data_IF_351256229232
#
_entry.id   IF_351256229232
#
_cell.length_a   1.000
_cell.length_b   1.000
_cell.length_c   1.000
_cell.angle_alpha   90.00
_cell.angle_beta   90.00
_cell.angle_gamma   90.00
#
_symmetry.space_group_name_H-M   'P 1'
#
loop_
_entity.id
_entity.type
_entity.pdbx_description
1 polymer ?
#
# COMPACT_ATOMS: atom_id res chain seq x y z
N UNK A 1 -1.27 -35.97 -50.71
CA UNK A 1 -2.44 -36.74 -51.03
C UNK A 1 -2.04 -37.53 -49.80
N UNK A 2 -2.58 -37.20 -48.62
CA UNK A 2 -4.04 -37.49 -47.85
C UNK A 2 -4.44 -35.75 -46.62
N UNK A 3 -5.35 -35.30 -46.92
CA UNK A 3 -5.71 -34.79 -46.38
C UNK A 3 -6.57 -34.56 -45.03
N UNK A 4 -6.45 -34.61 -43.74
CA UNK A 4 -7.13 -34.56 -42.60
C UNK A 4 -7.77 -34.00 -42.24
N UNK A 5 -9.27 -34.24 -41.91
CA UNK A 5 -9.94 -33.12 -41.91
C UNK A 5 -10.63 -32.70 -40.16
N UNK A 6 -10.50 -31.41 -40.19
CA UNK A 6 -11.01 -30.69 -39.29
C UNK A 6 -12.15 -30.99 -38.75
N UNK A 7 -12.64 -31.14 -37.78
CA UNK A 7 -14.02 -31.68 -36.59
C UNK A 7 -13.74 -30.24 -35.69
N UNK A 8 -14.55 -29.55 -36.07
CA UNK A 8 -14.85 -27.97 -35.21
C UNK A 8 -15.78 -28.24 -34.44
N UNK A 9 -16.20 -28.35 -33.23
CA UNK A 9 -17.62 -28.34 -32.20
C UNK A 9 -17.99 -27.02 -32.15
N UNK A 10 -19.07 -26.71 -32.57
CA UNK A 10 -19.80 -25.69 -32.85
C UNK A 10 -20.34 -24.84 -31.43
N UNK A 11 -19.69 -23.65 -31.11
CA UNK A 11 -20.69 -22.57 -30.20
C UNK A 11 -22.11 -22.16 -29.78
N UNK A 12 -22.13 -22.60 -28.29
CA UNK A 12 -23.35 -22.08 -27.79
C UNK A 12 -23.12 -21.05 -26.90
N UNK A 13 -24.26 -20.30 -27.07
CA UNK A 13 -24.10 -18.93 -26.63
C UNK A 13 -24.29 -18.85 -25.20
N UNK A 14 -23.50 -18.79 -23.89
CA UNK A 14 -24.33 -18.48 -22.53
C UNK A 14 -24.43 -16.82 -21.98
N UNK A 15 -25.51 -16.22 -22.24
CA UNK A 15 -26.07 -15.08 -21.59
C UNK A 15 -25.70 -14.89 -20.30
N UNK A 16 -24.57 -14.09 -19.99
CA UNK A 16 -24.71 -13.67 -18.25
C UNK A 16 -26.21 -13.13 -17.76
N UNK A 17 -26.25 -13.18 -16.45
CA UNK A 17 -27.23 -12.34 -15.58
C UNK A 17 -26.85 -11.90 -14.56
N UNK A 18 -27.37 -10.94 -14.26
CA UNK A 18 -27.22 -10.34 -12.54
C UNK A 18 -25.83 -9.55 -11.84
N UNK A 19 -25.52 -8.06 -12.21
CA UNK A 19 -25.03 -7.46 -11.33
C UNK A 19 -25.70 -7.16 -9.65
N UNK A 20 -25.34 -7.89 -8.81
CA UNK A 20 -25.43 -7.32 -7.44
C UNK A 20 -24.82 -6.23 -6.89
N UNK A 21 -25.89 -5.26 -6.63
CA UNK A 21 -25.27 -4.15 -5.97
C UNK A 21 -25.52 -3.97 -4.62
N UNK A 22 -24.43 -3.69 -3.72
CA UNK A 22 -24.34 -2.96 -2.59
C UNK A 22 -25.63 -2.22 -1.99
N UNK A 23 -26.47 -2.57 -1.60
CA UNK A 23 -27.04 -1.57 -0.51
C UNK A 23 -28.27 -2.88 -0.37
N UNK A 24 -28.76 -2.55 0.74
CA UNK A 24 -30.31 -3.01 1.43
C UNK A 24 -29.47 -4.52 1.89
N UNK A 25 -29.28 -4.24 3.47
CA UNK A 25 -30.06 -5.12 4.30
C UNK A 25 -29.57 -4.17 5.81
N UNK A 26 -30.36 -3.03 6.21
CA UNK A 26 -30.61 -2.93 7.75
C UNK A 26 -32.40 -3.60 7.54
N UNK A 27 -32.41 -4.17 8.95
CA UNK A 27 -33.54 -4.83 9.86
C UNK A 27 -33.78 -6.10 9.94
N UNK A 28 -33.54 -6.55 11.39
CA UNK A 28 -34.36 -6.96 12.24
C UNK A 28 -34.26 -8.37 12.48
N UNK A 29 -33.90 -8.82 13.71
CA UNK A 29 -34.39 -9.64 14.38
C UNK A 29 -35.15 -11.37 13.98
N UNK A 30 -33.88 -12.27 14.58
CA UNK A 30 -34.32 -13.02 15.69
C UNK A 30 -32.70 -14.33 15.88
N UNK A 31 -33.10 -14.25 17.17
CA UNK A 31 -31.98 -15.07 17.87
C UNK A 31 -32.69 -15.94 19.13
N UNK A 32 -32.87 -17.25 18.70
CA UNK A 32 -32.91 -18.23 19.56
C UNK A 32 -31.89 -18.68 20.46
N UNK A 33 -32.26 -18.11 21.98
CA UNK A 33 -32.07 -18.89 23.09
C UNK A 33 -31.43 -19.91 23.04
N UNK A 34 -30.38 -20.31 23.44
CA UNK A 34 -29.52 -21.27 24.50
C UNK A 34 -28.43 -21.21 25.36
N UNK A 35 -28.95 -21.64 26.71
CA UNK A 35 -28.67 -21.66 27.98
C UNK A 35 -27.34 -22.69 27.84
N UNK A 36 -26.61 -23.12 28.68
CA UNK A 36 -26.20 -22.40 29.71
C UNK A 36 -24.87 -23.18 30.06
N UNK A 37 -23.71 -22.54 30.39
CA UNK A 37 -22.48 -23.06 30.33
C UNK A 37 -21.37 -22.28 31.65
N UNK A 38 -21.58 -22.10 32.97
CA UNK A 38 -21.22 -21.25 34.20
C UNK A 38 -19.59 -21.82 34.30
N UNK A 39 -18.63 -21.33 33.79
CA UNK A 39 -17.64 -21.39 35.12
C UNK A 39 -17.31 -19.71 35.88
N UNK A 40 -16.88 -19.98 36.98
CA UNK A 40 -16.46 -18.93 37.51
C UNK A 40 -15.35 -18.25 37.61
N UNK A 41 -15.20 -17.12 37.48
CA UNK A 41 -13.79 -16.23 37.92
C UNK A 41 -14.34 -15.23 39.11
N UNK A 42 -13.28 -15.12 40.32
CA UNK A 42 -14.03 -14.24 41.18
C UNK A 42 -13.47 -12.82 40.59
N UNK A 43 -13.90 -11.88 42.19
CA UNK A 43 -13.94 -10.13 42.10
C UNK A 43 -12.89 -9.84 42.73
N UNK A 44 -12.44 -8.84 41.74
CA UNK A 44 -11.63 -7.83 42.88
C UNK A 44 -12.09 -6.14 42.68
N UNK A 45 -11.60 -6.04 43.71
CA UNK A 45 -12.30 -4.56 44.56
C UNK A 45 -12.22 -3.46 43.91
N UNK A 46 -13.47 -2.55 43.63
CA UNK A 46 -13.40 -1.09 43.72
C UNK A 46 -12.54 -0.59 44.62
N UNK A 47 -11.70 0.50 44.13
CA UNK A 47 -12.04 2.13 44.88
C UNK A 47 -11.74 2.87 43.47
N UNK A 48 -12.41 4.48 43.86
CA UNK A 48 -12.49 5.64 43.19
C UNK A 48 -11.85 6.32 43.94
N UNK A 49 -10.70 7.38 43.66
CA UNK A 49 -10.78 9.05 44.18
C UNK A 49 -10.15 9.56 43.33
N UNK A 50 -11.03 11.06 42.63
CA UNK A 50 -10.38 12.24 42.47
C UNK A 50 -9.88 12.86 43.66
N UNK A 51 -9.23 13.84 43.09
CA UNK A 51 -8.85 15.29 43.86
C UNK A 51 -6.99 15.69 43.61
N UNK A 52 -6.66 16.32 42.06
CA UNK A 52 -6.78 18.09 42.38
C UNK A 52 -5.45 18.89 42.98
N UNK A 53 -5.27 19.54 41.92
CA UNK A 53 -4.04 20.59 42.00
C UNK A 53 -2.60 20.44 42.13
N UNK A 54 -2.08 21.08 41.62
CA UNK A 54 -0.64 21.73 41.43
C UNK A 54 0.20 21.69 40.45
N UNK A 55 0.30 22.86 39.04
CA UNK A 55 0.16 24.26 39.15
C UNK A 55 1.34 24.69 39.93
N UNK A 56 2.86 24.72 39.39
CA UNK A 56 3.53 25.67 38.86
C UNK A 56 4.25 25.53 37.96
N UNK A 57 4.14 26.68 36.43
CA UNK A 57 4.50 27.96 36.10
C UNK A 57 5.72 27.90 35.85
N UNK A 58 6.32 27.82 34.48
CA UNK A 58 7.35 28.72 33.72
C UNK A 58 7.07 28.38 32.03
N UNK A 59 6.15 28.98 30.92
CA UNK A 59 7.38 30.43 30.51
C UNK A 59 8.48 29.72 29.86
N UNK A 60 8.68 30.08 28.60
CA UNK A 60 8.21 31.19 27.61
C UNK A 60 8.27 30.49 25.93
N UNK A 61 7.37 31.34 25.34
CA UNK A 61 7.74 31.25 24.04
C UNK A 61 7.26 29.85 23.09
N UNK A 62 5.99 29.65 22.01
CA UNK A 62 6.03 30.88 20.79
C UNK A 62 4.92 30.55 20.36
N UNK A 63 3.45 31.34 20.10
CA UNK A 63 2.50 31.41 20.11
C UNK A 63 2.23 30.27 18.27
N UNK A 64 1.68 29.28 18.36
CA UNK A 64 0.91 28.39 17.45
C UNK A 64 -0.61 28.81 17.12
N UNK A 65 -0.71 30.40 16.72
CA UNK A 65 -2.20 30.72 16.02
C UNK A 65 -1.74 30.88 14.71
N UNK A 66 -2.07 29.62 13.74
CA UNK A 66 -2.11 29.55 11.78
C UNK A 66 -3.16 30.61 11.30
N UNK A 67 -2.38 31.85 10.98
CA UNK A 67 -3.66 32.80 10.42
C UNK A 67 -3.31 32.72 8.92
N UNK A 68 -3.47 31.37 8.62
CA UNK A 68 -3.59 31.16 6.57
C UNK A 68 -4.84 31.08 6.10
N UNK A 69 -6.06 31.89 6.94
CA UNK A 69 -7.28 31.76 6.54
C UNK A 69 -7.89 33.27 6.24
N UNK A 70 -7.16 34.17 5.39
CA UNK A 70 -7.72 35.76 5.51
C UNK A 70 -7.11 36.22 4.05
N UNK A 71 -6.79 35.54 3.16
CA UNK A 71 -5.98 35.67 1.57
C UNK A 71 -7.31 35.48 0.32
N UNK A 72 -8.83 35.32 1.23
CA UNK A 72 -9.55 34.96 0.33
C UNK A 72 -10.70 35.81 0.51
N UNK A 73 -10.75 36.84 0.43
CA UNK A 73 -11.65 38.03 0.07
C UNK A 73 -11.10 38.95 -1.03
N UNK A 74 -10.88 38.58 -2.40
CA UNK A 74 -10.57 39.91 -3.50
C UNK A 74 -11.38 38.95 -4.26
N UNK A 75 -12.16 38.49 -4.40
CA UNK A 75 -13.32 38.24 -5.96
C UNK A 75 -13.82 39.51 -5.48
N UNK A 76 -13.29 40.52 -6.15
CA UNK A 76 -14.41 41.38 -7.05
C UNK A 76 -14.60 41.52 -8.76
N UNK A 77 -14.97 40.38 -9.24
CA UNK A 77 -15.89 40.49 -10.52
C UNK A 77 -17.48 41.26 -10.62
N UNK A 78 -17.05 42.61 -11.03
CA UNK A 78 -17.89 43.73 -11.75
C UNK A 78 -17.23 44.34 -12.42
N UNK A 79 -16.84 44.69 -13.62
CA UNK A 79 -17.44 45.86 -14.43
C UNK A 79 -17.91 45.45 -15.33
N UNK A 80 -18.76 45.46 -16.23
CA UNK A 80 -19.12 45.54 -17.60
C UNK A 80 -18.40 45.94 -18.52
N UNK A 81 -17.69 45.72 -19.25
CA UNK A 81 -17.14 46.28 -21.08
C UNK A 81 -19.06 46.83 -21.11
N UNK A 82 -18.53 47.95 -22.04
CA UNK A 82 -19.54 47.92 -23.80
C UNK A 82 -18.31 48.02 -24.49
N UNK A 83 -19.02 46.47 -25.28
CA UNK A 83 -17.74 45.98 -26.87
C UNK A 83 -18.24 47.26 -27.65
N UNK A 84 -17.54 48.14 -27.92
CA UNK A 84 -17.86 48.98 -29.27
C UNK A 84 -17.14 48.92 -30.49
N UNK A 85 -17.62 47.94 -31.08
CA UNK A 85 -16.71 47.56 -32.18
C UNK A 85 -17.90 47.01 -33.56
N UNK A 86 -18.62 47.98 -34.10
CA UNK A 86 -18.86 47.48 -35.76
C UNK A 86 -19.16 49.18 -35.96
N UNK A 87 -18.84 49.37 -36.91
CA UNK A 87 -19.07 50.41 -38.34
C UNK A 87 -17.85 50.34 -39.50
N UNK A 88 -18.34 49.25 -40.45
CA UNK A 88 -18.11 49.17 -41.37
C UNK A 88 -18.13 49.82 -42.64
N UNK A 89 -17.10 50.41 -43.48
CA UNK A 89 -17.20 50.61 -44.93
C UNK A 89 -18.13 51.45 -45.06
N UNK A 90 -17.58 52.68 -45.11
CA UNK A 90 -18.35 53.70 -46.85
C UNK A 90 -17.33 54.32 -47.54
N UNK A 91 -17.37 54.00 -48.38
CA UNK A 91 -16.65 54.47 -49.91
C UNK A 91 -16.59 55.95 -50.30
N UNK A 92 -15.35 55.48 -51.10
CA UNK A 92 -15.30 57.01 -52.21
C UNK A 92 -15.43 58.55 -51.37
N UNK A 93 -14.07 59.20 -51.93
CA UNK A 93 -14.15 59.99 -53.00
C UNK A 93 -12.79 60.94 -52.97
N UNK A 94 -12.15 60.97 -53.92
CA UNK A 94 -10.71 61.55 -54.06
C UNK A 94 -10.51 62.94 -53.75
N UNK A 95 -9.69 63.41 -53.41
CA UNK A 95 -8.87 64.84 -53.92
C UNK A 95 -7.04 64.47 -53.93
N UNK A 96 -6.48 64.81 -55.31
CA UNK A 96 -4.92 64.49 -54.88
C UNK A 96 -4.43 66.22 -55.02
N UNK A 97 -3.86 65.97 -53.62
CA UNK A 97 -2.73 66.92 -53.28
C UNK A 97 -1.35 66.92 -53.45
N UNK A 98 -1.06 66.98 -54.29
CA UNK A 98 0.10 68.26 -54.71
C UNK A 98 1.47 67.74 -53.56
N UNK A 99 2.27 66.96 -54.40
CA UNK A 99 3.54 67.10 -53.83
C UNK A 99 4.02 69.11 -54.69
N UNK A 100 4.32 69.52 -53.72
CA UNK A 100 5.46 70.64 -53.44
C UNK A 100 6.60 70.50 -53.84
N UNK A 101 6.66 70.17 -54.77
CA UNK A 101 8.02 70.48 -55.38
C UNK A 101 9.03 71.88 -53.86
N UNK A 102 10.40 71.81 -53.76
CA UNK A 102 10.56 72.91 -53.65
C UNK A 102 11.00 74.23 -54.45
N UNK A 103 10.70 75.30 -54.24
CA UNK A 103 10.74 75.75 -55.48
C UNK A 103 12.08 76.42 -55.60
N UNK A 104 12.91 76.32 -56.74
CA UNK A 104 14.19 76.67 -57.07
C UNK A 104 14.32 78.26 -56.53
N UNK A 105 15.96 78.00 -56.27
CA UNK A 105 16.59 79.20 -55.78
C UNK A 105 16.34 80.34 -56.83
N UNK A 106 16.01 81.35 -56.19
CA UNK A 106 15.86 82.71 -56.90
C UNK A 106 17.02 83.25 -57.35
N UNK A 107 17.92 83.31 -58.51
CA UNK A 107 18.65 84.06 -59.58
C UNK A 107 19.32 84.79 -58.39
N UNK A 108 20.52 84.92 -58.74
CA UNK A 108 20.96 85.99 -57.83
C UNK A 108 21.22 87.62 -58.54
N UNK A 109 20.23 88.55 -57.94
CA UNK A 109 20.73 89.78 -57.91
C UNK A 109 21.81 90.42 -58.11
N UNK A 110 22.22 91.29 -59.45
CA UNK A 110 23.44 91.61 -59.24
C UNK A 110 23.71 92.67 -58.19
N UNK A 111 24.98 92.79 -57.51
CA UNK A 111 24.93 93.29 -56.21
C UNK A 111 24.58 95.25 -56.93
N UNK A 112 23.37 95.91 -56.26
CA UNK A 112 23.55 97.35 -56.27
C UNK A 112 24.96 97.58 -56.01
N UNK A 113 25.55 98.53 -56.88
CA UNK A 113 26.10 99.27 -57.02
C UNK A 113 26.87 99.96 -55.33
N UNK A 114 28.45 99.62 -54.99
CA UNK A 114 28.91 100.20 -54.46
C UNK A 114 28.88 101.99 -54.03
N UNK A 115 27.88 102.33 -53.51
CA UNK A 115 27.59 103.43 -53.02
C UNK A 115 28.46 103.53 -51.57
N UNK A 116 29.51 104.29 -51.76
CA UNK A 116 30.50 104.77 -51.15
C UNK A 116 29.41 104.83 -49.45
N UNK A 117 29.88 104.32 -48.79
CA UNK A 117 29.59 104.30 -47.37
C UNK A 117 30.47 105.20 -47.00
N UNK A 118 30.08 107.11 -47.14
CA UNK A 118 30.52 107.43 -46.23
C UNK A 118 30.16 106.88 -44.71
N UNK A 119 31.86 106.80 -43.79
CA UNK A 119 31.58 106.53 -43.11
C UNK A 119 30.73 107.78 -41.74
N UNK A 120 29.52 107.40 -42.42
CA UNK A 120 28.70 107.96 -40.73
C UNK A 120 28.87 107.27 -39.87
N UNK A 121 30.12 107.97 -39.20
CA UNK A 121 30.12 107.43 -37.54
C UNK A 121 29.00 106.93 -37.03
N UNK A 122 28.64 106.08 -36.87
CA UNK A 122 27.55 105.27 -36.31
C UNK A 122 27.54 106.62 -34.80
N UNK A 123 26.32 107.11 -34.33
CA UNK A 123 26.64 107.52 -33.17
C UNK A 123 26.65 106.50 -32.33
N UNK A 124 27.53 106.88 -31.37
CA UNK A 124 28.27 106.04 -30.58
C UNK A 124 27.05 105.13 -29.30
N UNK A 125 25.90 105.97 -29.53
CA UNK A 125 24.67 104.92 -29.00
C UNK A 125 23.88 104.03 -30.09
N UNK A 126 23.83 104.40 -31.72
CA UNK A 126 23.37 102.88 -32.14
C UNK A 126 24.06 102.14 -32.66
N UNK A 127 25.57 102.12 -32.12
CA UNK A 127 26.80 101.33 -32.14
C UNK A 127 26.37 100.45 -30.72
N UNK A 128 26.02 101.03 -29.87
CA UNK A 128 25.68 100.35 -28.33
C UNK A 128 24.18 99.43 -28.84
N UNK A 129 23.55 100.11 -29.63
CA UNK A 129 22.49 99.50 -29.74
C UNK A 129 22.41 98.37 -30.35
N UNK A 130 23.26 98.58 -31.80
CA UNK A 130 23.70 97.35 -32.31
C UNK A 130 24.58 96.46 -32.05
N UNK A 131 25.11 96.49 -30.79
CA UNK A 131 26.34 95.44 -29.94
C UNK A 131 25.34 94.95 -28.84
N UNK A 132 24.16 95.70 -28.35
CA UNK A 132 23.82 94.93 -27.14
C UNK A 132 22.40 94.13 -28.21
N UNK A 133 22.25 94.38 -29.27
CA UNK A 133 21.19 93.47 -29.75
C UNK A 133 21.78 92.32 -30.16
N UNK A 134 22.97 92.39 -30.57
CA UNK A 134 24.23 91.49 -31.02
C UNK A 134 24.66 90.28 -30.05
N UNK A 135 24.52 90.91 -28.87
CA UNK A 135 25.14 90.30 -27.58
C UNK A 135 23.58 89.56 -27.29
N UNK A 136 22.63 89.92 -26.90
CA UNK A 136 21.00 89.56 -26.68
C UNK A 136 21.27 88.02 -27.31
N UNK A 137 21.69 88.22 -28.72
CA UNK A 137 21.39 87.34 -29.96
C UNK A 137 22.61 86.16 -29.50
N UNK A 138 23.63 86.63 -29.63
CA UNK A 138 24.04 85.44 -29.03
C UNK A 138 24.20 84.45 -27.91
N UNK A 139 23.84 85.43 -27.00
CA UNK A 139 23.11 84.88 -25.54
C UNK A 139 22.03 83.75 -25.60
N UNK A 140 21.20 84.16 -26.44
CA UNK A 140 20.06 82.95 -27.17
C UNK A 140 20.40 82.16 -27.97
N UNK A 141 21.49 81.69 -29.04
CA UNK A 141 22.15 81.05 -29.57
C UNK A 141 22.64 80.51 -29.01
N UNK A 142 23.82 80.76 -27.56
CA UNK A 142 24.52 79.98 -26.83
C UNK A 142 23.36 79.45 -26.29
N UNK A 143 22.38 79.86 -25.28
CA UNK A 143 20.91 79.33 -24.72
C UNK A 143 20.92 78.02 -25.51
N UNK A 144 20.17 78.23 -26.74
CA UNK A 144 19.51 77.16 -27.54
C UNK A 144 20.68 75.79 -28.09
N UNK A 145 21.98 76.16 -27.99
CA UNK A 145 22.95 75.25 -28.22
C UNK A 145 23.14 74.86 -27.02
N UNK A 146 22.98 75.49 -25.87
CA UNK A 146 23.10 74.26 -24.54
C UNK A 146 21.74 73.42 -24.29
N UNK A 147 20.67 74.16 -24.87
CA UNK A 147 19.49 72.81 -24.02
C UNK A 147 19.33 72.06 -25.63
N UNK A 148 19.53 72.42 -26.99
CA UNK A 148 20.36 71.23 -27.64
C UNK A 148 21.17 70.19 -27.38
N UNK A 149 22.18 69.99 -26.65
CA UNK A 149 23.20 69.59 -26.08
C UNK A 149 22.20 68.68 -25.18
N UNK A 150 21.91 69.09 -24.29
CA UNK A 150 20.97 68.82 -22.85
C UNK A 150 20.20 67.84 -23.37
N UNK A 151 19.40 68.09 -24.10
CA UNK A 151 18.63 67.24 -24.85
C UNK A 151 18.79 66.05 -25.48
N UNK A 152 20.10 66.21 -26.27
CA UNK A 152 21.24 64.88 -27.02
C UNK A 152 21.32 64.25 -25.93
N UNK A 153 21.75 64.45 -24.74
CA UNK A 153 22.47 63.78 -23.85
C UNK A 153 21.70 63.04 -22.84
N UNK A 154 20.55 63.45 -22.87
CA UNK A 154 18.96 63.29 -22.24
C UNK A 154 18.95 62.19 -22.60
N UNK A 155 18.57 62.23 -24.50
CA UNK A 155 17.96 60.93 -25.42
C UNK A 155 18.86 59.83 -25.32
N UNK A 156 20.65 60.26 -24.89
CA UNK A 156 21.23 59.45 -25.02
C UNK A 156 21.52 58.56 -23.84
N UNK A 157 21.21 58.75 -22.12
CA UNK A 157 21.28 58.69 -20.82
C UNK A 157 19.71 57.68 -20.97
N UNK A 158 18.44 57.64 -21.97
CA UNK A 158 17.38 57.74 -21.65
C UNK A 158 17.62 55.84 -22.59
N UNK A 159 18.06 56.14 -24.23
CA UNK A 159 18.72 54.95 -24.83
C UNK A 159 19.44 53.80 -23.81
N UNK A 160 20.77 54.47 -23.18
CA UNK A 160 21.13 53.61 -22.52
C UNK A 160 20.34 52.73 -21.32
N UNK A 161 19.73 53.48 -20.30
CA UNK A 161 18.78 53.06 -19.39
C UNK A 161 17.66 51.68 -20.02
N UNK A 162 17.36 52.15 -21.51
CA UNK A 162 16.81 51.39 -22.10
C UNK A 162 17.15 49.89 -22.49
N UNK A 163 18.48 50.12 -23.06
CA UNK A 163 19.29 49.04 -23.58
C UNK A 163 19.72 47.84 -22.16
N UNK A 164 20.21 48.62 -20.84
CA UNK A 164 20.39 47.78 -19.92
C UNK A 164 18.97 47.80 -19.35
N UNK A 165 18.36 47.95 -19.58
CA UNK A 165 16.43 47.21 -18.91
C UNK A 165 16.29 46.02 -19.91
N UNK A 166 16.60 46.04 -21.39
CA UNK A 166 16.75 45.20 -21.88
C UNK A 166 17.19 43.97 -22.11
N UNK A 167 18.52 44.21 -21.52
CA UNK A 167 19.66 43.39 -21.05
C UNK A 167 18.85 42.58 -19.60
N UNK A 168 18.97 43.12 -18.44
CA UNK A 168 18.14 42.71 -17.76
C UNK A 168 17.26 41.33 -17.61
N UNK A 169 16.21 42.21 -18.67
CA UNK A 169 14.92 41.60 -19.26
C UNK A 169 15.52 40.11 -20.07
N UNK A 170 16.32 39.67 -20.88
CA UNK A 170 16.73 38.97 -21.51
C UNK A 170 17.56 38.25 -20.47
N UNK A 171 18.75 38.34 -19.45
CA UNK A 171 18.89 37.71 -18.62
C UNK A 171 17.73 36.77 -17.83
N UNK A 172 16.91 37.78 -17.19
CA UNK A 172 15.64 37.08 -16.34
C UNK A 172 14.83 36.10 -17.19
N UNK A 173 14.69 35.95 -18.64
CA UNK A 173 14.05 35.12 -19.25
C UNK A 173 14.59 34.07 -19.41
N UNK A 174 16.17 34.25 -20.17
CA UNK A 174 16.79 33.34 -20.21
C UNK A 174 17.22 32.49 -18.51
N UNK A 175 16.87 32.58 -17.31
CA UNK A 175 17.68 32.43 -15.98
C UNK A 175 16.03 31.55 -16.46
N UNK A 176 14.98 32.15 -16.37
CA UNK A 176 13.83 31.64 -16.04
C UNK A 176 13.65 30.48 -16.67
N UNK A 177 14.01 30.50 -18.03
CA UNK A 177 13.85 29.42 -18.96
C UNK A 177 14.62 27.99 -18.81
N UNK A 178 15.64 28.27 -18.18
CA UNK A 178 16.76 27.35 -17.60
C UNK A 178 16.11 26.57 -16.42
N UNK A 179 15.56 27.72 -15.40
CA UNK A 179 15.23 27.01 -14.43
C UNK A 179 13.63 26.22 -14.84
N UNK A 180 12.75 26.70 -15.71
CA UNK A 180 11.73 25.78 -15.89
C UNK A 180 11.87 24.61 -16.36
N UNK A 181 13.36 24.47 -17.08
CA UNK A 181 13.71 22.95 -17.73
C UNK A 181 14.52 22.22 -17.05
N UNK A 182 14.79 23.16 -16.07
CA UNK A 182 15.61 21.95 -14.86
C UNK A 182 14.49 21.56 -14.21
N UNK A 183 13.50 22.22 -13.55
CA UNK A 183 12.52 21.57 -13.25
C UNK A 183 11.75 20.61 -13.70
N UNK A 184 11.54 20.63 -15.15
CA UNK A 184 10.98 19.39 -16.04
C UNK A 184 12.03 18.60 -16.07
N UNK A 185 13.11 18.46 -15.99
CA UNK A 185 14.05 17.75 -16.00
C UNK A 185 14.16 16.66 -14.97
N UNK A 186 14.16 17.49 -13.94
CA UNK A 186 13.63 17.03 -11.99
C UNK A 186 12.35 16.31 -12.24
N UNK A 187 11.56 16.43 -12.61
CA UNK A 187 10.06 15.88 -12.68
C UNK A 187 10.14 14.81 -13.60
N UNK A 188 10.73 15.10 -14.61
CA UNK A 188 10.68 13.91 -15.60
C UNK A 188 11.47 12.42 -15.10
N UNK A 189 12.60 12.69 -13.84
CA UNK A 189 13.76 11.81 -13.41
C UNK A 189 12.95 11.35 -11.97
N UNK A 190 12.30 11.99 -11.62
CA UNK A 190 11.52 11.20 -10.65
C UNK A 190 10.03 10.32 -10.69
N UNK A 191 9.40 10.91 -11.99
CA UNK A 191 8.32 10.03 -12.42
C UNK A 191 9.23 8.44 -13.02
N UNK A 192 10.60 8.59 -13.39
CA UNK A 192 10.72 7.55 -14.31
C UNK A 192 11.46 6.48 -12.58
N UNK A 193 12.28 7.06 -11.51
CA UNK A 193 12.52 6.37 -10.34
C UNK A 193 10.77 5.89 -10.13
N UNK A 194 10.05 6.87 -9.53
CA UNK A 194 8.47 6.16 -8.98
C UNK A 194 8.36 5.08 -10.42
N UNK A 195 8.06 5.28 -11.14
CA UNK A 195 7.70 3.86 -12.50
C UNK A 195 8.82 2.51 -12.15
N UNK A 196 9.99 3.21 -11.74
CA UNK A 196 10.94 1.89 -11.43
C UNK A 196 11.18 1.05 -10.10
N UNK A 197 10.81 2.19 -9.02
CA UNK A 197 10.50 1.44 -7.64
C UNK A 197 9.24 0.60 -7.80
N UNK A 198 7.84 1.00 -8.50
CA UNK A 198 6.56 0.52 -8.71
C UNK A 198 6.94 -0.90 -9.91
N UNK A 199 7.47 -0.82 -10.87
CA UNK A 199 7.96 -2.26 -11.12
C UNK A 199 8.88 -3.56 -10.69
N UNK A 200 9.50 -2.92 -9.45
CA UNK A 200 10.22 -3.33 -8.31
C UNK A 200 9.67 -4.06 -7.48
N UNK A 201 8.58 -3.29 -7.21
CA UNK A 201 7.75 -3.59 -5.59
C UNK A 201 6.95 -4.79 -6.62
N UNK A 202 6.11 -4.51 -7.44
CA UNK A 202 5.50 -5.46 -8.48
C UNK A 202 5.42 -6.71 -8.74
N UNK A 203 6.95 -6.45 -8.93
CA UNK A 203 8.14 -7.83 -9.35
C UNK A 203 8.34 -8.62 -8.11
N UNK A 204 8.59 -8.23 -7.17
CA UNK A 204 8.45 -8.26 -5.23
C UNK A 204 7.24 -9.19 -5.18
N UNK A 205 6.25 -8.83 -5.36
CA UNK A 205 5.16 -9.43 -4.86
C UNK A 205 4.51 -10.58 -5.95
N UNK A 206 4.56 -10.82 -7.05
CA UNK A 206 4.45 -11.72 -8.17
C UNK A 206 5.87 -12.65 -7.60
N UNK A 207 6.96 -12.63 -7.44
CA UNK A 207 7.72 -13.36 -6.93
C UNK A 207 7.34 -14.38 -5.33
N UNK A 208 6.41 -13.46 -4.53
CA UNK A 208 6.12 -14.13 -3.24
C UNK A 208 4.84 -14.82 -3.97
N UNK A 209 3.87 -14.42 -4.51
CA UNK A 209 2.42 -14.94 -4.64
C UNK A 209 2.90 -16.33 -5.36
N UNK A 210 3.95 -16.16 -6.65
CA UNK A 210 5.04 -17.69 -7.15
C UNK A 210 5.13 -18.30 -6.23
N UNK A 211 6.12 -17.94 -4.64
CA UNK A 211 6.34 -18.92 -4.10
C UNK A 211 5.55 -19.26 -3.13
N UNK A 212 4.30 -18.81 -2.81
CA UNK A 212 3.03 -19.30 -1.96
C UNK A 212 2.56 -20.56 -2.78
N UNK A 213 1.66 -20.13 -4.23
CA UNK A 213 1.81 -21.09 -4.85
C UNK A 213 2.20 -22.29 -4.99
N UNK A 214 3.66 -21.98 -5.48
CA UNK A 214 4.42 -23.61 -5.22
C UNK A 214 4.46 -24.14 -4.10
N UNK A 215 4.56 -23.46 -3.05
CA UNK A 215 4.73 -24.00 -1.25
C UNK A 215 3.19 -24.97 -1.29
N UNK A 216 2.21 -24.00 -1.85
CA UNK A 216 1.00 -24.28 -1.57
C UNK A 216 0.55 -26.02 -2.04
N UNK A 217 1.00 -26.13 -3.68
CA UNK A 217 1.09 -26.99 -4.45
C UNK A 217 1.65 -28.37 -3.77
N UNK A 218 3.02 -28.00 -3.29
CA UNK A 218 3.76 -29.10 -2.76
C UNK A 218 3.22 -29.62 -1.16
N UNK A 219 2.04 -28.68 -0.73
CA UNK A 219 1.93 -29.16 0.59
C UNK A 219 0.33 -29.90 -0.10
N UNK A 220 -0.32 -29.68 -1.22
CA UNK A 220 -1.26 -30.33 -1.47
C UNK A 220 -0.86 -31.79 -1.88
N UNK A 221 -0.12 -31.74 -2.58
CA UNK A 221 0.93 -33.69 -3.22
C UNK A 221 1.51 -34.04 -2.17
N UNK A 222 1.82 -34.05 -0.97
CA UNK A 222 2.01 -34.25 0.33
C UNK A 222 0.67 -34.35 1.24
N UNK A 223 -0.02 -33.94 1.27
CA UNK A 223 -1.43 -34.57 1.64
C UNK A 223 -2.29 -35.37 0.86
N UNK A 224 -2.02 -35.51 -0.54
CA UNK A 224 -2.90 -36.46 -0.99
C UNK A 224 -1.54 -37.74 -1.31
N UNK A 225 -0.41 -37.66 -0.89
CA UNK A 225 0.49 -38.99 -0.31
C UNK A 225 0.28 -39.80 0.79
N UNK A 226 0.29 -38.47 1.56
CA UNK A 226 0.03 -39.24 2.72
C UNK A 226 -1.20 -39.92 3.09
N UNK A 227 -2.38 -39.02 2.09
CA UNK A 227 -4.18 -39.67 2.13
C UNK A 227 -4.06 -41.10 2.02
N UNK A 228 -3.38 -41.29 0.84
CA UNK A 228 -3.00 -42.52 -0.26
C UNK A 228 -2.14 -43.33 0.36
N UNK A 229 -1.31 -43.42 1.30
CA UNK A 229 -0.36 -44.57 2.05
C UNK A 229 -1.35 -44.94 3.00
N UNK A 230 -1.89 -44.05 3.75
CA UNK A 230 -3.09 -43.93 4.93
C UNK A 230 -4.08 -44.82 4.08
N UNK A 231 -4.92 -44.77 3.04
CA UNK A 231 -5.49 -45.60 2.24
C UNK A 231 -5.10 -47.11 2.06
N UNK A 232 -3.97 -47.02 1.51
CA UNK A 232 -3.10 -48.24 1.13
C UNK A 232 -3.10 -49.12 2.25
N UNK A 233 -2.23 -48.55 3.77
CA UNK A 233 -2.31 -49.79 4.92
C UNK A 233 -3.78 -50.12 5.20
N UNK A 234 -4.95 -49.01 5.08
CA UNK A 234 -6.31 -49.18 5.78
C UNK A 234 -6.34 -50.89 4.69
N UNK A 235 -6.50 -50.67 3.43
CA UNK A 235 -6.33 -51.72 2.92
C UNK A 235 -5.52 -53.52 3.06
N UNK A 236 -4.37 -52.82 3.48
CA UNK A 236 -3.45 -54.12 4.03
C UNK A 236 -3.86 -54.62 4.97
N UNK A 237 -4.33 -53.41 5.88
CA UNK A 237 -4.81 -54.44 7.23
C UNK A 237 -6.41 -54.82 6.92
N UNK A 238 -6.98 -54.73 6.05
CA UNK A 238 -8.51 -55.14 5.85
C UNK A 238 -8.26 -56.26 5.85
N UNK A 239 -6.89 -56.50 4.52
CA UNK A 239 -6.72 -57.88 3.47
C UNK A 239 -6.24 -58.36 4.92
N UNK A 240 -5.44 -58.44 5.80
CA UNK A 240 -5.02 -59.09 6.66
C UNK A 240 -5.82 -59.86 7.30
N UNK A 241 -7.05 -58.68 8.42
CA UNK A 241 -7.72 -59.34 9.24
C UNK A 241 -8.68 -60.48 8.14
N UNK A 242 -9.08 -60.19 6.99
CA UNK A 242 -9.52 -61.36 6.67
C UNK A 242 -8.94 -62.71 5.85
N UNK A 243 -7.82 -62.72 5.69
CA UNK A 243 -7.05 -63.60 5.66
C UNK A 243 -6.71 -64.58 6.86
N UNK A 244 -6.95 -63.92 7.89
CA UNK A 244 -7.02 -64.17 9.36
C UNK A 244 -8.22 -64.70 9.78
N UNK A 245 -9.26 -63.95 9.86
CA UNK A 245 -10.49 -64.65 9.74
C UNK A 245 -10.61 -66.41 8.64
N UNK A 246 -10.26 -66.42 8.02
CA UNK A 246 -10.27 -67.49 6.66
C UNK A 246 -9.63 -68.38 7.19
N UNK A 247 -8.38 -68.57 7.85
CA UNK A 247 -7.90 -68.72 8.57
C UNK A 247 -8.09 -69.71 10.00
N UNK A 248 -8.67 -69.10 10.70
CA UNK A 248 -9.50 -69.06 11.86
C UNK A 248 -10.27 -70.14 11.23
N UNK A 249 -11.17 -70.08 10.06
CA UNK A 249 -12.16 -70.67 9.71
C UNK A 249 -11.66 -72.16 9.53
N UNK A 250 -10.87 -72.33 8.85
CA UNK A 250 -10.17 -73.62 8.52
C UNK A 250 -10.00 -74.15 9.75
N UNK A 251 -8.80 -74.02 10.49
CA UNK A 251 -8.62 -73.86 11.79
C UNK A 251 -9.83 -74.83 12.19
N UNK A 252 -11.13 -74.21 12.37
CA UNK A 252 -12.31 -74.38 13.05
C UNK A 252 -12.85 -75.74 12.85
N UNK A 253 -12.66 -75.81 11.59
CA UNK A 253 -13.23 -76.77 10.47
C UNK A 253 -12.56 -78.19 10.19
N UNK A 254 -11.21 -78.06 10.55
CA UNK A 254 -10.81 -78.77 10.94
C UNK A 254 -10.75 -79.61 12.05
N UNK A 255 -10.29 -79.00 13.13
CA UNK A 255 -10.80 -79.16 14.55
C UNK A 255 -12.08 -79.94 14.78
N UNK A 256 -12.93 -79.30 14.25
CA UNK A 256 -14.49 -79.57 14.05
C UNK A 256 -14.59 -81.45 13.11
N UNK A 257 -14.07 -81.89 12.55
CA UNK A 257 -13.67 -82.56 11.54
C UNK A 257 -12.75 -83.37 12.34
N UNK A 258 -11.76 -83.31 12.84
CA UNK A 258 -10.93 -84.33 13.94
C UNK A 258 -12.38 -84.63 15.28
N UNK A 259 -13.05 -83.91 15.66
CA UNK A 259 -13.82 -84.00 16.70
C UNK A 259 -14.87 -85.16 15.98
N UNK A 260 -15.60 -84.78 15.17
CA UNK A 260 -16.35 -85.76 14.25
C UNK A 260 -15.90 -87.43 14.23
N UNK A 261 -14.58 -86.94 14.14
CA UNK A 261 -13.53 -88.23 13.78
C UNK A 261 -13.72 -89.14 15.14
N UNK A 262 -13.10 -88.02 16.04
CA UNK A 262 -12.84 -88.57 17.73
C UNK A 262 -13.90 -89.01 18.02
N UNK A 263 -15.25 -88.68 18.08
CA UNK A 263 -16.67 -88.59 18.66
C UNK A 263 -17.04 -90.16 18.49
N UNK A 264 -16.83 -90.42 17.10
CA UNK A 264 -17.44 -91.97 17.07
C UNK A 264 -16.58 -92.72 17.47
N UNK A 265 -14.85 -92.42 18.10
CA UNK A 265 -14.66 -93.48 18.65
C UNK A 265 -14.59 -93.50 20.17
N UNK A 266 -15.24 -92.11 21.06
CA UNK A 266 -15.60 -92.11 22.23
C UNK A 266 -16.49 -93.03 22.79
N UNK A 267 -15.87 -93.50 23.88
CA UNK A 267 -16.88 -94.39 24.80
C UNK A 267 -17.39 -92.96 25.31
N UNK A 268 -19.20 -94.01 25.38
CA UNK A 268 -19.98 -93.03 26.10
C UNK A 268 -19.47 -92.78 27.35
N UNK A 269 -19.73 -91.27 27.83
CA UNK A 269 -19.14 -90.58 29.06
C UNK A 269 -19.91 -91.36 30.37
N UNK A 270 -19.64 -92.13 31.02
CA UNK A 270 -19.79 -92.76 32.29
C UNK A 270 -20.47 -91.64 32.81
N UNK A 271 -21.99 -92.21 33.52
CA UNK A 271 -22.79 -90.68 33.97
C UNK A 271 -21.55 -91.03 35.41
N UNK A 272 -21.44 -90.06 36.36
CA UNK A 272 -20.97 -90.09 37.57
C UNK A 272 -22.35 -90.47 38.46
N UNK A 273 -23.43 -90.08 38.12
CA UNK A 273 -24.70 -90.28 39.06
C UNK A 273 -25.71 -91.02 38.50
N UNK A 274 -26.47 -91.82 38.68
CA UNK A 274 -27.18 -93.17 38.09
C UNK A 274 -28.61 -92.47 38.41
N UNK A 275 -30.34 -92.21 38.21
CA UNK A 275 -31.09 -92.24 38.59
C UNK A 275 -31.80 -92.98 38.23
N UNK A 276 -33.25 -93.12 39.04
CA UNK A 276 -33.86 -93.98 38.16
C UNK A 276 -35.33 -92.86 38.00
N UNK A 277 -35.59 -93.72 36.45
CA UNK A 277 -36.83 -92.13 36.37
C UNK A 277 -37.50 -93.02 35.32
N UNK A 278 -38.86 -93.40 35.03
CA UNK A 278 -39.86 -94.66 34.57
C UNK A 278 -39.57 -95.68 34.55
N UNK A 279 -38.50 -96.20 35.31
CA UNK A 279 -38.21 -97.66 35.32
C UNK A 279 -37.54 -98.16 34.59
N UNK A 280 -36.23 -97.02 34.27
CA UNK A 280 -34.84 -97.49 33.18
C UNK A 280 -34.08 -96.47 34.35
N UNK A 281 -32.86 -97.11 34.37
CA UNK A 281 -31.85 -96.12 34.94
C UNK A 281 -31.39 -95.84 34.10
N UNK A 282 -31.06 -94.36 34.16
CA UNK A 282 -30.73 -93.56 33.29
C UNK A 282 -29.83 -92.52 33.80
N UNK A 283 -28.62 -92.43 33.01
CA UNK A 283 -27.53 -91.25 33.85
C UNK A 283 -27.98 -89.56 34.48
N UNK A 284 -28.23 -89.33 35.31
CA UNK A 284 -27.93 -88.34 35.35
C UNK A 284 -27.23 -87.09 35.31
N UNK A 285 -26.92 -86.30 34.78
CA UNK A 285 -26.29 -85.05 35.10
C UNK A 285 -27.05 -84.51 36.29
N UNK A 286 -25.94 -84.47 37.31
CA UNK A 286 -26.82 -84.04 38.21
C UNK A 286 -26.75 -82.63 38.53
N UNK A 287 -27.89 -81.63 38.16
CA UNK A 287 -28.10 -80.09 38.58
C UNK A 287 -27.84 -79.56 40.22
N UNK A 288 -27.55 -80.56 40.89
CA UNK A 288 -27.22 -80.29 42.31
C UNK A 288 -25.89 -80.12 42.15
N UNK A 289 -24.98 -81.00 41.66
CA UNK A 289 -23.39 -80.74 41.59
C UNK A 289 -22.73 -80.05 40.76
N UNK A 290 -23.66 -79.00 40.79
CA UNK A 290 -22.27 -77.87 39.75
C UNK A 290 -21.41 -77.93 41.35
N UNK A 291 -19.71 -78.15 40.09
CA UNK A 291 -18.98 -78.03 41.06
C UNK A 291 -18.52 -77.08 42.06
N UNK A 292 -18.31 -77.03 43.19
CA UNK A 292 -17.97 -76.07 44.10
C UNK A 292 -17.00 -74.65 43.76
N UNK A 293 -17.76 -73.76 43.18
CA UNK A 293 -17.05 -72.55 42.63
C UNK A 293 -15.76 -72.58 42.99
N UNK A 294 -14.89 -72.38 41.99
CA UNK A 294 -13.31 -72.48 43.03
C UNK A 294 -12.52 -71.51 43.16
N UNK A 295 -13.78 -70.19 43.19
CA UNK A 295 -13.45 -68.67 43.60
C UNK A 295 -14.90 -67.95 44.17
N UNK A 296 -14.71 -67.90 45.82
CA UNK A 296 -15.63 -66.93 45.61
C UNK A 296 -15.45 -65.68 46.18
N UNK A 297 -16.28 -64.12 45.95
CA UNK A 297 -15.76 -63.32 46.55
C UNK A 297 -15.70 -62.96 47.53
N UNK A 298 -14.76 -63.03 48.64
CA UNK A 298 -15.43 -62.57 49.89
C UNK A 298 -16.16 -61.56 50.35
N UNK A 299 -15.73 -60.06 49.51
CA UNK A 299 -16.57 -58.90 49.67
C UNK A 299 -17.00 -58.57 48.50
N UNK A 300 -18.31 -59.14 47.80
CA UNK A 300 -19.23 -58.61 47.05
C UNK A 300 -19.67 -57.22 46.44
N UNK A 301 -18.97 -56.13 47.50
CA UNK A 301 -18.85 -55.01 47.28
C UNK A 301 -17.94 -53.99 46.89
N UNK A 302 -16.90 -54.72 47.09
CA UNK A 302 -15.22 -54.34 46.44
C UNK A 302 -15.26 -54.51 44.92
N UNK A 303 -14.60 -53.46 44.89
CA UNK A 303 -14.33 -53.99 42.94
C UNK A 303 -13.28 -55.02 43.03
N UNK A 304 -13.34 -55.96 42.17
CA UNK A 304 -12.36 -57.15 41.99
C UNK A 304 -11.29 -57.06 41.41
N UNK A 305 -10.17 -56.59 42.56
CA UNK A 305 -8.93 -56.31 41.65
C UNK A 305 -8.65 -56.83 40.61
N UNK A 306 -8.88 -56.57 38.97
CA UNK A 306 -8.46 -57.41 37.98
C UNK A 306 -7.24 -56.77 38.29
N UNK A 307 -5.97 -57.32 38.03
CA UNK A 307 -4.73 -57.09 37.42
C UNK A 307 -4.80 -56.82 35.92
N UNK A 308 -3.88 -55.35 36.52
CA UNK A 308 -3.74 -54.50 34.85
C UNK A 308 -2.91 -55.12 33.68
N UNK A 309 -3.45 -56.01 33.76
CA UNK A 309 -2.51 -56.75 32.47
C UNK A 309 -1.10 -55.29 31.77
N UNK A 310 0.10 -56.41 31.89
CA UNK A 310 1.63 -55.78 32.04
C UNK A 310 1.44 -55.19 30.49
N UNK A 311 1.08 -54.23 30.30
CA UNK A 311 1.72 -53.64 28.84
C UNK A 311 2.70 -53.88 28.72
N UNK A 312 3.21 -54.32 27.84
CA UNK A 312 4.68 -54.69 27.34
C UNK A 312 5.60 -53.68 27.28
N UNK A 313 6.94 -53.79 28.27
CA UNK A 313 7.51 -52.29 28.60
C UNK A 313 8.16 -52.06 27.21
N UNK A 314 7.65 -50.91 26.55
CA UNK A 314 8.60 -50.21 25.90
C UNK A 314 9.67 -49.71 26.11
N UNK A 315 11.13 -50.06 25.88
CA UNK A 315 12.26 -49.31 26.64
C UNK A 315 12.40 -48.31 26.60
N UNK A 316 12.71 -47.65 28.12
CA UNK A 316 13.23 -47.16 28.80
C UNK A 316 14.05 -46.47 28.38
N UNK A 317 14.19 -45.13 27.50
CA UNK A 317 15.87 -44.48 27.65
C UNK A 317 15.96 -44.00 29.22
N UNK A 318 17.53 -44.45 29.11
CA UNK A 318 18.02 -44.20 30.66
C UNK A 318 18.07 -43.07 30.78
N UNK A 319 17.14 -42.77 32.53
CA UNK A 319 16.98 -41.72 32.90
C UNK A 319 18.84 -41.47 33.79
N UNK A 320 19.40 -40.60 33.32
CA UNK A 320 20.60 -40.07 33.88
C UNK A 320 20.33 -38.99 34.92
N UNK A 321 20.93 -40.05 35.89
CA UNK A 321 20.50 -38.57 36.95
C UNK A 321 21.31 -37.14 37.18
N UNK A 322 20.32 -36.42 37.47
CA UNK A 322 20.61 -35.48 37.31
C UNK A 322 19.40 -34.09 37.50
N UNK A 323 19.12 -33.39 38.66
CA UNK A 323 18.19 -32.46 38.88
C UNK A 323 18.67 -31.45 38.45
N UNK A 324 17.76 -30.85 37.30
CA UNK A 324 18.01 -29.65 36.87
C UNK A 324 16.62 -28.43 37.55
N UNK A 325 17.23 -27.88 38.44
CA UNK A 325 15.99 -26.79 38.80
C UNK A 325 14.91 -26.66 37.60
N UNK A 326 13.92 -26.45 37.51
CA UNK A 326 13.04 -25.61 36.28
C UNK A 326 13.14 -24.34 36.27
N UNK A 327 14.18 -24.20 34.60
CA UNK A 327 14.32 -22.65 34.12
C UNK A 327 12.76 -23.22 33.52
N UNK A 328 11.88 -22.13 34.21
CA UNK A 328 11.52 -21.51 33.54
C UNK A 328 11.63 -21.22 31.93
N UNK A 329 11.04 -21.47 30.59
CA UNK A 329 11.79 -21.04 29.37
C UNK A 329 11.25 -19.32 29.78
N UNK A 330 12.00 -18.36 29.72
CA UNK A 330 10.92 -17.13 29.23
C UNK A 330 10.40 -17.54 27.96
N UNK A 331 8.95 -16.90 28.03
CA UNK A 331 8.41 -17.01 26.97
C UNK A 331 8.88 -16.30 25.55
N UNK A 332 8.93 -16.72 24.77
CA UNK A 332 9.66 -16.23 23.32
C UNK A 332 9.05 -14.52 23.28
N UNK A 333 10.29 -13.97 23.38
CA UNK A 333 10.12 -12.19 23.60
C UNK A 333 9.18 -11.87 21.90
N UNK A 334 7.81 -11.28 22.59
CA UNK A 334 7.28 -10.52 21.95
C UNK A 334 8.26 -9.47 20.64
N UNK A 335 8.14 -10.21 19.92
CA UNK A 335 8.83 -10.05 17.99
C UNK A 335 9.19 -8.67 17.90
N UNK A 336 8.09 -7.92 18.36
CA UNK A 336 7.83 -6.44 17.53
C UNK A 336 8.47 -5.55 18.83
N UNK A 337 9.02 -6.02 19.81
CA UNK A 337 10.00 -4.86 21.15
C UNK A 337 11.64 -4.70 20.61
N UNK A 338 12.00 -6.18 20.05
CA UNK A 338 13.17 -6.47 19.70
C UNK A 338 13.69 -5.44 18.36
N UNK A 339 12.54 -5.36 17.47
CA UNK A 339 13.14 -4.82 16.52
C UNK A 339 12.79 -3.60 16.54
N UNK A 340 12.22 -2.88 16.89
CA UNK A 340 12.15 -1.27 17.70
C UNK A 340 13.50 -1.05 17.88
N UNK A 341 14.08 -1.70 19.37
CA UNK A 341 15.02 -1.26 20.22
C UNK A 341 16.37 -1.91 19.21
N UNK A 342 16.39 -2.75 18.46
CA UNK A 342 16.88 -3.08 17.09
C UNK A 342 17.75 -1.55 15.62
N UNK A 343 16.36 -1.24 15.91
CA UNK A 343 16.09 0.15 15.16
C UNK A 343 17.03 1.23 15.48
N UNK A 344 16.54 1.80 16.76
CA UNK A 344 17.15 2.70 18.01
C UNK A 344 18.47 2.34 17.66
N UNK A 345 19.16 1.56 18.18
CA UNK A 345 20.48 1.11 18.68
C UNK A 345 21.35 1.22 17.35
N UNK A 346 20.15 1.26 16.06
CA UNK A 346 21.50 1.14 14.61
C UNK A 346 21.57 2.48 14.73
N UNK A 347 20.43 3.84 14.67
CA UNK A 347 19.94 4.55 14.60
C UNK A 347 21.05 5.22 15.38
N UNK A 348 21.13 5.18 16.63
CA UNK A 348 22.36 5.99 17.59
C UNK A 348 23.85 5.72 17.33
N UNK A 349 23.93 4.36 16.46
CA UNK A 349 25.31 4.27 16.33
C UNK A 349 25.99 4.87 15.18
N UNK A 350 24.78 5.43 14.10
CA UNK A 350 25.35 5.96 12.99
C UNK A 350 25.64 8.01 13.58
N UNK A 351 24.92 8.11 14.21
CA UNK A 351 24.97 9.54 15.19
C UNK A 351 26.61 9.84 15.65
N UNK A 352 26.96 8.86 16.25
CA UNK A 352 28.25 9.16 17.08
C UNK A 352 29.34 8.59 16.25
N UNK A 353 29.36 8.29 14.64
CA UNK A 353 30.56 8.42 13.36
C UNK A 353 30.25 9.28 12.96
N UNK A 354 29.89 10.66 13.20
CA UNK A 354 29.66 11.42 12.38
C UNK A 354 29.91 13.20 12.87
N UNK A 355 30.58 12.83 14.44
CA UNK A 355 31.20 14.02 15.16
C UNK A 355 33.11 13.61 15.37
#
# INVERSE_FOLDING_TARGET
>A
MYAEIRSRPQSSPIHPPFHRTLADDLATDNIPSLEAGRRRAPPRYSQPTRKVLNRTYSDESLTGYSTDSLLSILSHDSYTTPTDSDLSDDESKGKPYREERPPDPPKPKAPPTRKQKKEKKASHWEEWVVRKTQEEREKRRKQAWKEKKEKEEEEREQKEKEEKKQLADKKHKEWAEQRTLQQKIQRKAKVRQEKAEKEIEDQKKQQIHEKAQKEYDRWLEMKQQKEEERRQKDEEDRRRKEAEKEEKQKQAEEVYNEWLKKSKTKPRPMFHSFGYTGGVLTGYHDRAAYPIPSFYNPVPWMPIHVPKEKQPKVPNKKKGGGRKKSQHQPSPPLLWKEVEQRTVRKQSSLITRKR
#
